data_IF_238257612014
#
_entry.id   IF_238257612014
#
_cell.length_a   1.000
_cell.length_b   1.000
_cell.length_c   1.000
_cell.angle_alpha   90.00
_cell.angle_beta   90.00
_cell.angle_gamma   90.00
#
_symmetry.space_group_name_H-M   'P 1'
#
loop_
_entity.id
_entity.type
_entity.pdbx_description
1 polymer ?
#
# COMPACT_ATOMS: atom_id res chain seq x y z
N UNK A 1 -5.56 3.64 17.90
CA UNK A 1 -4.95 4.13 16.99
C UNK A 1 -3.83 3.27 16.76
N UNK A 2 -3.98 3.13 15.14
CA UNK A 2 -3.12 1.83 14.43
C UNK A 2 -2.44 2.81 13.81
N UNK A 3 -0.55 2.66 13.50
CA UNK A 3 0.56 3.37 13.16
C UNK A 3 0.61 1.97 11.86
N UNK A 4 0.93 3.03 10.56
CA UNK A 4 1.48 2.34 9.40
C UNK A 4 2.47 3.25 8.40
N UNK A 5 3.61 2.27 8.86
CA UNK A 5 4.87 3.02 7.72
C UNK A 5 4.63 2.80 6.10
N UNK A 6 4.35 3.98 5.18
CA UNK A 6 4.05 4.14 4.65
C UNK A 6 5.11 4.68 3.29
N UNK A 7 4.71 4.70 2.18
CA UNK A 7 5.44 5.30 1.01
C UNK A 7 4.17 5.81 0.24
N UNK A 8 4.86 7.43 0.66
CA UNK A 8 3.97 8.72 -0.03
C UNK A 8 4.98 8.91 -1.72
N UNK A 9 4.12 8.59 -2.50
CA UNK A 9 4.89 8.94 -3.88
C UNK A 9 4.14 9.56 -5.03
N UNK A 10 5.02 9.86 -5.98
CA UNK A 10 4.33 10.77 -7.09
C UNK A 10 4.91 10.16 -8.05
N UNK A 11 4.12 9.22 -9.07
CA UNK A 11 4.39 8.29 -9.80
C UNK A 11 3.95 8.61 -11.31
N UNK A 12 4.58 8.93 -12.40
CA UNK A 12 3.99 9.99 -13.47
C UNK A 12 2.68 10.74 -13.63
N UNK A 13 3.14 11.63 -12.52
CA UNK A 13 2.00 12.79 -11.77
C UNK A 13 0.74 12.21 -11.40
N UNK A 14 0.54 10.77 -11.01
CA UNK A 14 -0.32 10.42 -9.71
C UNK A 14 0.51 10.18 -8.60
N UNK A 15 -0.34 10.60 -7.45
CA UNK A 15 0.41 9.69 -6.19
C UNK A 15 -0.31 8.58 -5.41
N UNK A 16 0.60 8.22 -5.25
CA UNK A 16 0.46 6.66 -4.69
C UNK A 16 1.01 6.28 -3.58
N UNK A 17 0.09 6.00 -2.75
CA UNK A 17 0.20 5.51 -1.54
C UNK A 17 0.65 3.87 -0.88
N UNK A 18 2.02 3.56 -0.91
CA UNK A 18 1.94 2.32 -0.89
C UNK A 18 2.01 2.42 0.48
N UNK A 19 1.08 1.04 0.87
CA UNK A 19 1.17 0.54 2.65
C UNK A 19 1.70 -1.03 2.70
N UNK A 20 2.98 -1.17 2.86
CA UNK A 20 3.41 -2.74 3.51
C UNK A 20 2.09 -3.26 4.62
N UNK A 21 1.88 -4.00 4.09
CA UNK A 21 1.11 -5.03 5.36
C UNK A 21 1.54 -6.40 5.64
N UNK A 22 1.50 -7.20 6.41
CA UNK A 22 1.65 -8.53 6.94
C UNK A 22 1.00 -9.47 5.64
N UNK A 23 1.54 -10.68 5.74
CA UNK A 23 1.26 -11.98 4.98
C UNK A 23 -0.03 -11.98 4.92
N UNK A 24 -0.47 -12.29 6.17
CA UNK A 24 -1.94 -12.47 6.41
C UNK A 24 -3.25 -11.78 5.73
N UNK A 25 -2.80 -10.61 5.34
CA UNK A 25 -3.59 -9.77 4.35
C UNK A 25 -3.51 -10.57 3.79
N UNK A 26 -2.71 -11.08 2.69
CA UNK A 26 -3.27 -11.83 1.50
C UNK A 26 -3.70 -13.29 1.22
N UNK A 27 -3.89 -13.14 2.43
CA UNK A 27 -4.68 -14.53 2.83
C UNK A 27 -6.16 -14.53 2.88
N UNK A 28 -6.27 -13.55 3.34
CA UNK A 28 -8.16 -12.88 3.83
C UNK A 28 -8.79 -12.88 2.33
N UNK A 29 -10.24 -13.23 2.82
CA UNK A 29 -10.99 -13.14 1.74
C UNK A 29 -10.76 -12.01 0.52
N UNK A 30 -11.27 -11.74 -0.47
CA UNK A 30 -11.17 -10.64 -1.51
C UNK A 30 -12.35 -9.55 -0.75
N UNK A 31 -12.98 -10.12 -0.12
CA UNK A 31 -14.35 -9.03 0.14
C UNK A 31 -13.67 -7.83 1.65
N UNK A 32 -12.76 -8.95 2.41
CA UNK A 32 -12.34 -8.46 3.90
C UNK A 32 -11.29 -7.80 3.29
N UNK A 33 -10.10 -8.11 2.05
CA UNK A 33 -8.98 -7.50 1.53
C UNK A 33 -9.64 -5.73 1.04
N UNK A 34 -10.59 -5.99 0.00
CA UNK A 34 -11.29 -4.77 -0.17
C UNK A 34 -11.46 -3.76 1.08
N UNK A 35 -12.22 -4.34 1.61
CA UNK A 35 -13.17 -3.61 3.03
C UNK A 35 -11.85 -2.99 3.77
N UNK A 36 -10.80 -3.48 4.16
CA UNK A 36 -9.17 -2.93 4.72
C UNK A 36 -8.98 -2.22 3.75
N UNK A 37 -8.53 -2.24 2.48
CA UNK A 37 -7.94 -1.24 1.84
C UNK A 37 -9.00 0.21 1.54
N UNK A 38 -10.42 -0.08 1.47
CA UNK A 38 -11.04 1.23 1.54
C UNK A 38 -10.97 1.72 3.44
N UNK A 39 -11.26 0.88 4.19
CA UNK A 39 -10.86 2.08 5.73
C UNK A 39 -9.52 2.87 5.67
N UNK A 40 -8.65 2.02 5.02
CA UNK A 40 -6.95 2.39 4.82
C UNK A 40 -6.71 4.01 4.06
N UNK A 41 -7.77 3.76 2.68
CA UNK A 41 -7.77 4.73 2.04
C UNK A 41 -8.66 6.77 2.65
N UNK A 42 -9.58 5.62 3.61
CA UNK A 42 -10.42 6.81 4.43
C UNK A 42 -9.70 7.16 5.16
N UNK A 43 -8.95 6.23 5.78
CA UNK A 43 -7.75 6.75 6.90
C UNK A 43 -7.04 7.99 6.37
N UNK A 44 -6.21 7.77 5.17
CA UNK A 44 -5.00 8.36 4.38
C UNK A 44 -5.51 9.42 3.68
N UNK A 45 -7.09 10.03 3.53
CA UNK A 45 -7.78 11.22 2.93
C UNK A 45 -8.15 12.11 4.40
N UNK A 46 -8.71 11.57 5.23
CA UNK A 46 -8.49 11.83 6.43
C UNK A 46 -7.24 12.77 7.08
N UNK A 47 -6.19 11.90 7.07
CA UNK A 47 -4.42 12.15 7.36
C UNK A 47 -3.80 13.39 6.17
N UNK A 48 -5.05 13.92 5.32
CA UNK A 48 -4.48 15.04 4.16
C UNK A 48 -3.43 13.99 3.34
N UNK A 49 -3.56 13.25 3.32
CA UNK A 49 -2.69 12.02 2.20
C UNK A 49 -3.49 12.20 0.81
N UNK A 50 -3.12 12.61 -0.57
CA UNK A 50 -3.66 12.55 -1.46
C UNK A 50 -2.60 11.36 -2.12
N UNK A 51 -3.77 10.65 -2.88
CA UNK A 51 -3.39 9.90 -3.96
C UNK A 51 -4.12 7.79 -3.27
N UNK A 52 -3.73 7.08 -4.29
CA UNK A 52 -5.03 5.76 -3.65
C UNK A 52 -3.70 5.12 -3.10
N UNK A 53 -4.47 4.22 -2.20
CA UNK A 53 -3.78 3.16 -1.11
C UNK A 53 -3.41 1.58 -2.33
N UNK A 54 -2.02 1.63 -1.95
CA UNK A 54 -1.66 0.38 -2.73
C UNK A 54 -1.20 -0.46 -1.67
N UNK A 55 -2.14 -1.73 -1.43
CA UNK A 55 -1.05 -2.35 0.12
C UNK A 55 -0.69 -3.16 -0.82
N UNK A 56 0.93 -3.59 -0.66
CA UNK A 56 1.81 -4.56 -0.43
C UNK A 56 2.38 -5.35 0.21
N UNK A 57 2.65 -7.02 0.45
CA UNK A 57 2.69 -7.93 1.43
C UNK A 57 3.44 -8.79 0.72
N UNK A 58 4.54 -9.20 1.90
CA UNK A 58 5.82 -10.27 1.43
C UNK A 58 5.34 -11.48 1.26
N UNK A 59 5.52 -12.19 -0.05
CA UNK A 59 4.82 -13.85 -0.33
C UNK A 59 6.49 -14.16 -0.83
N UNK A 60 7.01 -15.06 0.42
CA UNK A 60 8.40 -15.76 0.08
C UNK A 60 9.68 -14.35 0.23
N UNK A 61 10.27 -14.43 -0.88
CA UNK A 61 11.63 -14.07 -1.57
C UNK A 61 10.74 -12.33 -2.61
N UNK A 62 9.42 -12.70 -3.09
CA UNK A 62 8.69 -11.57 -3.32
C UNK A 62 8.13 -10.87 -2.48
N UNK A 63 7.48 -9.78 -3.38
CA UNK A 63 6.24 -9.03 -3.09
C UNK A 63 5.17 -9.70 -3.62
N UNK A 64 3.56 -9.02 -3.13
CA UNK A 64 2.10 -9.13 -4.22
C UNK A 64 1.55 -7.60 -3.53
N UNK A 65 1.33 -7.41 -4.49
CA UNK A 65 0.17 -6.37 -4.59
C UNK A 65 -1.33 -6.02 -4.82
N UNK A 66 -2.31 -5.22 -4.43
CA UNK A 66 -3.35 -4.78 -5.24
C UNK A 66 -3.34 -3.47 -5.36
N UNK A 67 -3.27 -3.12 -7.02
CA UNK A 67 -3.52 -1.79 -7.22
C UNK A 67 -3.77 -2.02 -9.07
N UNK A 68 -4.44 -0.51 -9.08
CA UNK A 68 -4.79 0.05 -10.64
C UNK A 68 -4.30 -0.64 -11.65
N UNK A 69 -5.11 -1.77 -12.58
CA UNK A 69 -4.13 -2.18 -13.60
C UNK A 69 -2.85 -1.56 -14.35
N UNK A 70 -3.03 0.01 -14.53
CA UNK A 70 -2.02 0.60 -15.63
C UNK A 70 -0.87 0.72 -14.43
N UNK A 71 -0.54 0.41 -12.97
CA UNK A 71 0.48 0.09 -12.23
C UNK A 71 1.10 -0.77 -11.80
N UNK A 72 0.71 -2.29 -12.37
CA UNK A 72 1.15 -3.41 -12.30
C UNK A 72 2.59 -3.57 -12.65
N UNK A 73 3.24 -2.84 -14.12
CA UNK A 73 4.31 -2.99 -14.32
C UNK A 73 5.25 -2.21 -13.28
N UNK A 74 5.11 -1.07 -12.92
CA UNK A 74 6.16 -0.47 -11.73
C UNK A 74 6.19 -1.52 -10.42
N UNK A 75 4.87 -1.86 -9.84
CA UNK A 75 4.95 -2.99 -8.99
C UNK A 75 5.55 -4.36 -9.27
N UNK A 76 5.50 -4.67 -10.54
CA UNK A 76 6.40 -5.70 -10.62
C UNK A 76 7.96 -5.63 -10.82
N UNK A 77 8.47 -4.07 -11.14
CA UNK A 77 9.92 -4.14 -11.34
C UNK A 77 10.74 -3.53 -10.08
N UNK A 78 9.47 -3.16 -9.14
CA UNK A 78 10.39 -3.28 -7.55
C UNK A 78 10.65 -4.53 -7.05
N UNK A 79 11.71 -4.57 -6.14
CA UNK A 79 11.33 -5.40 -4.84
C UNK A 79 11.22 -5.41 -3.53
N UNK A 80 11.24 -6.31 -3.13
CA UNK A 80 10.45 -6.04 -1.12
C UNK A 80 11.34 -4.85 -0.79
N UNK A 81 12.53 -4.72 -0.89
CA UNK A 81 13.91 -4.25 -0.27
C UNK A 81 13.68 -2.82 -0.56
N UNK A 82 13.45 -2.56 -1.94
CA UNK A 82 13.11 -1.38 -2.91
C UNK A 82 12.60 -0.48 -2.15
N UNK A 83 10.67 -1.69 -2.18
CA UNK A 83 9.67 -0.68 -1.46
C UNK A 83 10.07 -0.58 0.10
N UNK A 84 10.88 -1.04 0.80
CA UNK A 84 11.15 -0.93 2.39
C UNK A 84 11.81 0.17 2.87
N UNK A 85 12.92 0.68 1.70
CA UNK A 85 13.99 1.61 1.52
C UNK A 85 13.24 3.17 1.36
N UNK A 86 11.87 2.85 0.63
CA UNK A 86 11.38 4.08 0.41
C UNK A 86 10.05 4.75 1.14
N UNK A 87 9.99 3.65 2.41
CA UNK A 87 8.83 3.98 3.10
C UNK A 87 9.75 6.05 3.78
N UNK A 88 8.49 6.53 3.95
CA UNK A 88 9.25 8.25 4.03
C UNK A 88 7.93 8.62 5.05
N UNK A 89 6.69 8.17 4.89
CA UNK A 89 5.93 8.84 6.23
C UNK A 89 5.22 7.33 7.27
N UNK A 90 4.46 7.80 7.94
CA UNK A 90 3.98 7.02 8.92
C UNK A 90 1.94 8.03 9.07
N UNK A 91 1.40 6.84 8.35
CA UNK A 91 -0.52 6.94 8.58
C UNK A 91 -0.56 6.97 9.65
N UNK A 92 -1.36 7.48 10.38
CA UNK A 92 -2.21 7.14 11.93
C UNK A 92 -3.49 7.15 11.56
N UNK A 93 -4.15 5.96 11.97
CA UNK A 93 -5.67 5.66 11.76
C UNK A 93 -6.31 5.35 13.14
N UNK A 94 -7.25 5.73 13.66
CA UNK A 94 -8.12 5.95 15.01
C UNK A 94 -9.41 7.36 15.24
#
# INVERSE_FOLDING_TARGET
>A
MAQYKIAHIREQGQDIIIIPLGSDFGNKPSSTQEGIIESLQLCARSAGLAGTVVPVWRVGSRHSFIAPTPWHPYFKSLSWNAIMSNLNKVLTCG
#
